data_IF_802033308154
#
_entry.id   IF_802033308154
#
_cell.length_a   1.000
_cell.length_b   1.000
_cell.length_c   1.000
_cell.angle_alpha   90.00
_cell.angle_beta   90.00
_cell.angle_gamma   90.00
#
_symmetry.space_group_name_H-M   'P 1'
#
loop_
_entity.id
_entity.type
_entity.pdbx_description
1 polymer ?
#
# COMPACT_ATOMS: atom_id res chain seq x y z
N UNK A 1 -17.74 -17.10 -2.95
CA UNK A 1 -15.73 -16.73 -3.10
C UNK A 1 -15.68 -15.40 -2.48
N UNK A 2 -14.28 -16.21 -1.31
CA UNK A 2 -13.86 -14.60 -0.48
C UNK A 2 -13.02 -14.25 -1.26
N UNK A 3 -13.17 -12.66 -1.28
CA UNK A 3 -11.82 -11.73 -1.90
C UNK A 3 -10.88 -11.17 -1.04
N UNK A 4 -9.53 -10.72 -1.07
CA UNK A 4 -8.36 -10.48 -0.95
C UNK A 4 -8.27 -9.15 -1.66
N UNK A 5 -8.16 -8.02 -1.40
CA UNK A 5 -7.56 -6.91 -1.79
C UNK A 5 -6.34 -6.74 -1.03
N UNK A 6 -4.78 -7.10 -1.67
CA UNK A 6 -3.60 -6.83 -0.84
C UNK A 6 -2.66 -5.20 -1.19
N UNK A 7 -2.75 -4.42 -0.72
CA UNK A 7 -1.74 -2.98 -0.89
C UNK A 7 -0.50 -3.07 -0.10
N UNK A 8 0.54 -2.58 -0.67
CA UNK A 8 2.12 -2.68 -0.37
C UNK A 8 1.94 -0.92 0.17
N UNK A 9 3.27 -0.62 0.35
CA UNK A 9 3.48 0.20 1.05
C UNK A 9 4.34 1.21 -0.04
N UNK A 10 4.92 2.71 0.42
CA UNK A 10 5.71 3.12 -0.76
C UNK A 10 6.94 2.94 -0.83
N UNK A 11 7.30 2.78 -2.04
CA UNK A 11 8.52 1.92 -2.48
C UNK A 11 8.49 0.72 -2.62
N UNK A 12 7.78 -0.14 -1.92
CA UNK A 12 7.37 -1.86 -1.95
C UNK A 12 6.70 -2.14 -3.79
N UNK A 13 6.16 -3.28 -3.53
CA UNK A 13 5.87 -4.07 -4.90
C UNK A 13 4.93 -5.08 -4.23
N UNK A 14 3.71 -5.49 -5.60
CA UNK A 14 3.47 -6.43 -5.08
C UNK A 14 3.58 -7.81 -4.67
N UNK A 15 5.16 -8.07 -5.10
CA UNK A 15 6.37 -9.36 -4.43
C UNK A 15 5.69 -9.79 -2.72
N UNK A 16 5.88 -8.26 -2.27
CA UNK A 16 5.42 -8.66 -0.66
C UNK A 16 4.71 -9.32 0.05
N UNK A 17 4.11 -9.74 -0.88
CA UNK A 17 2.44 -10.21 -0.82
C UNK A 17 2.93 -12.41 -1.27
N UNK A 18 3.32 -12.40 -2.22
CA UNK A 18 3.94 -13.57 -2.38
C UNK A 18 3.40 -14.62 -1.37
N UNK A 19 3.79 -14.92 -0.27
CA UNK A 19 3.37 -15.73 0.40
C UNK A 19 2.18 -15.68 1.09
N UNK A 20 1.26 -14.47 1.28
CA UNK A 20 0.01 -14.32 2.10
C UNK A 20 -0.95 -14.65 0.41
N UNK A 21 -0.57 -14.57 -0.78
CA UNK A 21 -1.43 -14.71 -1.82
C UNK A 21 -1.85 -16.25 -2.09
N UNK A 22 -0.60 -17.15 -1.97
CA UNK A 22 -0.16 -18.55 -1.64
C UNK A 22 -1.17 -19.24 -0.76
N UNK A 23 -1.18 -18.31 0.38
CA UNK A 23 -1.93 -19.45 1.40
C UNK A 23 -3.65 -18.86 0.88
N UNK A 24 -3.99 -17.47 0.57
CA UNK A 24 -5.46 -17.09 0.37
C UNK A 24 -5.98 -17.77 -0.86
N UNK A 25 -5.17 -18.40 -1.81
CA UNK A 25 -5.51 -19.13 -3.06
C UNK A 25 -5.70 -20.69 -2.48
N UNK A 26 -4.62 -21.16 -2.13
CA UNK A 26 -4.91 -22.24 -1.01
C UNK A 26 -5.95 -22.62 -0.38
N UNK A 27 -7.08 -21.48 0.20
CA UNK A 27 -8.51 -21.36 0.83
C UNK A 27 -9.37 -21.40 -0.23
N UNK A 28 -8.98 -21.05 -0.88
CA UNK A 28 -10.06 -20.46 -1.74
C UNK A 28 -10.66 -18.98 -2.34
N UNK A 29 -9.90 -18.26 -1.75
CA UNK A 29 -9.92 -16.71 -1.57
C UNK A 29 -9.42 -16.19 -3.09
N UNK A 30 -10.38 -15.38 -3.61
CA UNK A 30 -10.36 -14.45 -5.02
C UNK A 30 -8.60 -13.18 -4.67
N UNK A 31 -7.33 -13.40 -4.93
CA UNK A 31 -6.53 -12.40 -4.66
C UNK A 31 -6.05 -11.36 -6.01
N UNK A 32 -6.12 -10.27 -5.39
CA UNK A 32 -6.15 -9.06 -6.67
C UNK A 32 -4.85 -8.08 -5.46
N UNK A 33 -4.31 -7.65 -5.99
CA UNK A 33 -2.87 -7.09 -5.83
C UNK A 33 -2.65 -5.64 -6.42
N UNK A 34 -2.33 -4.27 -4.98
CA UNK A 34 -1.96 -2.97 -5.77
C UNK A 34 -0.64 -3.03 -6.40
N UNK A 35 -0.42 -2.73 -7.51
CA UNK A 35 0.77 -2.08 -8.11
C UNK A 35 1.02 -0.88 -8.32
N UNK A 36 2.01 -0.31 -7.60
CA UNK A 36 1.86 1.14 -8.24
C UNK A 36 3.09 1.40 -9.01
N UNK A 37 3.85 0.67 -9.63
CA UNK A 37 4.28 0.93 -10.73
C UNK A 37 5.82 1.10 -10.74
N UNK A 38 6.51 1.24 -8.92
CA UNK A 38 7.58 1.87 -8.58
C UNK A 38 8.94 0.55 -9.75
N UNK A 39 9.85 1.34 -9.91
CA UNK A 39 11.00 0.27 -10.83
C UNK A 39 10.74 0.06 -11.62
N UNK A 40 10.02 0.75 -12.19
CA UNK A 40 9.39 0.45 -13.65
C UNK A 40 8.26 -0.92 -13.92
N UNK A 41 7.81 -1.32 -12.21
CA UNK A 41 6.69 -1.91 -12.99
C UNK A 41 5.18 -1.74 -13.12
N UNK A 42 4.45 -2.27 -14.13
CA UNK A 42 3.13 -2.39 -14.87
C UNK A 42 2.11 -1.80 -13.45
N UNK A 43 1.95 -0.84 -13.43
CA UNK A 43 0.67 -0.24 -12.53
C UNK A 43 -0.65 -1.07 -12.60
N UNK A 44 -1.10 -1.86 -11.76
CA UNK A 44 -2.18 -2.84 -11.50
C UNK A 44 -2.99 -1.62 -10.16
N UNK A 45 -4.48 -1.37 -10.63
CA UNK A 45 -5.30 -0.67 -9.74
C UNK A 45 -6.46 -2.50 -9.47
N UNK A 46 -6.43 -2.66 -8.07
CA UNK A 46 -7.58 -3.29 -7.66
C UNK A 46 -8.70 -2.95 -8.11
N UNK A 47 -9.86 -4.37 -7.91
CA UNK A 47 -11.10 -3.92 -7.62
C UNK A 47 -11.91 -4.93 -7.10
N UNK A 48 -13.34 -5.19 -6.82
CA UNK A 48 -13.57 -6.31 -6.39
C UNK A 48 -14.06 -6.88 -7.66
N UNK A 49 -13.87 -7.98 -7.25
CA UNK A 49 -14.96 -8.71 -8.89
C UNK A 49 -16.36 -8.95 -8.24
N UNK A 50 -17.16 -9.26 -9.15
CA UNK A 50 -18.49 -9.57 -9.02
C UNK A 50 -18.67 -11.28 -8.18
N UNK A 51 -18.19 -11.33 -7.17
CA UNK A 51 -18.58 -12.69 -6.66
C UNK A 51 -18.98 -12.27 -5.36
N UNK A 52 -19.85 -13.21 -5.17
CA UNK A 52 -20.38 -13.58 -3.38
C UNK A 52 -19.36 -14.28 -2.12
N UNK A 53 -19.67 -13.28 -1.63
CA UNK A 53 -18.95 -13.62 -0.49
C UNK A 53 -18.09 -12.31 0.14
N UNK A 54 -17.27 -12.75 1.10
CA UNK A 54 -16.27 -11.58 2.27
C UNK A 54 -15.23 -10.79 1.34
N UNK A 55 -15.11 -9.55 1.64
CA UNK A 55 -14.36 -8.84 1.14
C UNK A 55 -13.25 -8.48 2.19
N UNK A 56 -12.20 -8.78 1.78
CA UNK A 56 -11.02 -8.17 3.05
C UNK A 56 -10.01 -7.34 2.51
N UNK A 57 -9.79 -6.17 3.11
CA UNK A 57 -8.65 -5.47 2.15
C UNK A 57 -7.76 -5.79 3.45
N UNK A 58 -6.08 -6.14 2.91
CA UNK A 58 -5.10 -6.02 3.72
C UNK A 58 -4.31 -4.97 3.40
N UNK A 59 -3.22 -4.31 4.10
CA UNK A 59 -2.65 -3.09 3.69
C UNK A 59 -1.54 -2.67 4.55
N UNK A 60 -0.18 -2.50 4.05
CA UNK A 60 0.95 -2.29 4.56
C UNK A 60 1.38 -0.74 4.49
N UNK A 61 1.49 0.06 5.81
CA UNK A 61 1.67 1.03 6.28
C UNK A 61 1.14 2.30 5.37
N UNK A 62 1.75 2.70 4.34
CA UNK A 62 1.14 3.76 3.46
C UNK A 62 -0.15 3.30 2.30
N UNK A 63 0.40 1.85 2.12
CA UNK A 63 -0.50 1.29 1.06
C UNK A 63 -2.44 1.52 1.55
N UNK A 64 -3.03 1.75 2.79
CA UNK A 64 -4.23 1.94 3.28
C UNK A 64 -4.72 2.98 2.53
N UNK A 65 -3.89 4.26 2.51
CA UNK A 65 -4.17 5.95 2.09
C UNK A 65 -4.06 5.98 0.88
N UNK A 66 -3.50 4.97 -0.22
CA UNK A 66 -3.53 4.88 -1.21
C UNK A 66 -4.47 3.80 -2.42
N UNK A 67 -5.45 3.17 -1.90
CA UNK A 67 -6.52 2.91 -2.35
C UNK A 67 -7.38 3.57 -2.32
N UNK A 68 -8.29 3.65 -3.91
CA UNK A 68 -9.66 4.14 -4.23
C UNK A 68 -10.39 4.01 -2.53
N UNK A 69 -11.20 4.88 -2.44
CA UNK A 69 -12.23 5.15 -1.51
C UNK A 69 -13.12 4.00 -1.50
N UNK A 70 -13.77 4.08 -2.66
CA UNK A 70 -14.31 2.66 -2.99
C UNK A 70 -14.32 1.68 -3.25
N UNK A 71 -13.18 1.47 -3.29
CA UNK A 71 -12.32 0.31 -2.42
C UNK A 71 -12.68 -0.35 -1.35
N UNK A 72 -12.20 0.64 -0.12
CA UNK A 72 -12.34 0.68 1.15
C UNK A 72 -13.86 0.71 2.09
N UNK A 73 -14.95 0.88 1.57
CA UNK A 73 -16.28 1.23 1.55
C UNK A 73 -17.05 -0.04 1.26
N UNK A 74 -16.25 -0.95 0.34
CA UNK A 74 -17.08 -1.99 0.13
C UNK A 74 -16.32 -3.08 0.81
N UNK A 75 -15.46 -2.69 1.75
CA UNK A 75 -14.75 -4.42 2.54
C UNK A 75 -15.38 -4.73 3.19
N UNK A 76 -15.89 -5.69 3.91
CA UNK A 76 -16.00 -6.41 5.21
C UNK A 76 -15.05 -6.07 5.92
N UNK A 77 -14.00 -5.97 6.11
CA UNK A 77 -12.98 -6.21 7.23
C UNK A 77 -11.69 -5.47 6.62
N UNK A 78 -10.94 -4.42 6.87
CA UNK A 78 -9.69 -3.91 6.86
C UNK A 78 -8.45 -4.61 8.18
N UNK A 79 -7.36 -4.86 7.31
CA UNK A 79 -6.57 -5.17 8.55
C UNK A 79 -5.31 -4.53 7.86
N UNK A 80 -4.51 -3.23 8.87
CA UNK A 80 -3.75 -2.53 8.32
C UNK A 80 -2.60 -2.88 9.26
N UNK A 81 -1.60 -2.73 8.49
CA UNK A 81 -0.07 -3.74 8.79
C UNK A 81 0.95 -2.75 8.97
N UNK A 82 1.41 -2.34 9.91
CA UNK A 82 2.41 -1.12 10.66
C UNK A 82 1.64 -0.09 9.99
N UNK A 83 0.57 0.18 9.99
CA UNK A 83 -0.24 1.41 9.66
C UNK A 83 -0.59 2.25 10.86
N UNK A 84 -1.13 3.55 10.11
CA UNK A 84 -0.95 5.02 10.74
C UNK A 84 -2.50 5.24 10.29
N UNK A 85 -3.19 6.70 11.43
CA UNK A 85 -4.16 7.09 10.67
C UNK A 85 -3.99 8.37 10.47
N UNK A 86 -3.10 9.32 10.55
CA UNK A 86 -2.33 10.43 9.95
C UNK A 86 -1.06 10.42 10.13
N UNK A 87 -0.77 9.99 8.55
CA UNK A 87 1.01 9.96 8.55
C UNK A 87 1.62 11.56 8.98
N UNK A 88 1.06 12.65 8.88
CA UNK A 88 1.59 13.84 9.17
C UNK A 88 0.84 14.04 10.90
N UNK A 89 1.44 13.95 11.95
CA UNK A 89 0.70 14.38 13.02
C UNK A 89 0.19 15.76 13.55
N UNK A 90 -0.57 16.35 13.89
CA UNK A 90 -0.79 17.86 14.37
C UNK A 90 0.48 18.26 15.07
N UNK A 91 0.87 19.64 15.06
CA UNK A 91 1.98 20.09 15.66
C UNK A 91 3.23 19.70 15.43
N UNK A 92 4.34 19.87 16.77
CA UNK A 92 5.56 20.10 16.19
C UNK A 92 6.48 19.27 15.60
N UNK A 93 5.85 17.97 16.26
CA UNK A 93 6.18 16.80 16.06
C UNK A 93 5.96 16.15 14.36
N UNK A 94 4.44 16.86 14.33
CA UNK A 94 4.19 16.84 12.21
C UNK A 94 4.78 17.86 11.23
N UNK A 95 4.97 19.05 12.29
CA UNK A 95 5.91 20.29 11.40
C UNK A 95 7.47 19.48 10.93
N UNK A 96 7.95 18.71 12.15
CA UNK A 96 9.55 18.15 11.75
C UNK A 96 9.08 16.93 10.46
N UNK A 97 7.84 16.20 10.72
CA UNK A 97 7.88 15.44 9.32
C UNK A 97 7.82 15.58 8.05
N UNK A 98 7.21 16.84 8.22
CA UNK A 98 6.46 17.29 6.96
C UNK A 98 7.80 18.17 6.56
N UNK A 99 9.18 18.54 6.94
CA UNK A 99 9.90 19.14 6.80
C UNK A 99 10.79 17.75 6.08
N UNK A 100 10.63 16.75 6.77
CA UNK A 100 11.60 15.59 6.13
C UNK A 100 11.08 15.30 4.97
N UNK A 101 9.81 15.02 4.59
CA UNK A 101 9.20 14.51 3.84
C UNK A 101 9.24 15.87 2.56
N UNK A 102 9.48 17.21 2.69
CA UNK A 102 9.68 17.88 1.19
C UNK A 102 11.35 17.83 1.59
N UNK A 103 12.02 17.28 2.06
CA UNK A 103 13.45 17.26 1.59
C UNK A 103 13.82 16.02 0.95
N UNK A 104 12.81 14.70 1.19
CA UNK A 104 12.93 13.31 0.68
C UNK A 104 12.16 13.81 -1.16
N UNK A 105 11.31 14.27 -0.97
CA UNK A 105 10.40 15.27 -1.97
C UNK A 105 11.27 15.64 -2.77
N UNK A 106 12.42 16.51 -2.71
CA UNK A 106 12.97 17.63 -3.37
C UNK A 106 14.04 16.71 -4.24
N UNK A 107 14.66 15.27 -3.65
CA UNK A 107 15.62 14.53 -3.95
C UNK A 107 15.32 13.63 -5.09
N UNK A 108 13.61 13.47 -5.34
CA UNK A 108 13.05 12.41 -6.03
C UNK A 108 12.87 13.13 -7.85
N UNK A 109 13.62 12.44 -8.66
CA UNK A 109 14.00 12.69 -10.02
C UNK A 109 15.12 13.28 -10.02
N UNK A 110 16.01 13.60 -9.26
CA UNK A 110 17.75 14.22 -9.59
C UNK A 110 18.22 13.33 -8.61
N UNK A 111 19.82 13.34 -9.02
CA UNK A 111 20.93 13.08 -8.88
C UNK A 111 21.04 12.39 -7.39
N UNK A 112 20.53 13.19 -6.67
CA UNK A 112 20.52 12.77 -5.20
C UNK A 112 19.58 11.37 -4.83
N UNK A 113 18.75 11.12 -5.49
CA UNK A 113 17.49 10.63 -5.27
C UNK A 113 17.91 8.72 -5.03
N UNK A 114 19.37 8.02 -5.56
CA UNK A 114 19.54 7.20 -5.44
C UNK A 114 20.22 6.97 -3.86
N UNK A 115 20.95 8.16 -3.38
CA UNK A 115 21.56 8.21 -2.19
C UNK A 115 20.30 8.48 -0.99
N UNK A 116 19.08 9.32 -1.35
CA UNK A 116 18.03 9.38 -0.26
C UNK A 116 16.85 7.88 -0.08
N UNK A 117 16.98 7.28 -1.13
CA UNK A 117 16.30 5.71 -1.00
C UNK A 117 17.30 5.10 -0.26
N UNK A 118 18.33 4.77 -0.29
CA UNK A 118 19.00 3.86 0.70
C UNK A 118 19.22 4.44 1.86
N UNK A 119 19.28 5.41 2.32
CA UNK A 119 19.20 5.96 3.34
C UNK A 119 17.74 5.52 4.14
N UNK A 120 16.76 5.74 3.34
CA UNK A 120 15.36 5.44 3.64
C UNK A 120 14.70 4.14 4.03
N UNK A 121 15.43 3.24 2.95
CA UNK A 121 15.20 1.62 3.07
C UNK A 121 16.67 0.89 3.76
#
# INVERSE_FOLDING_TARGET
MNQVIAAHGWAGDAMVWRAWQQRFEALGWHWDAVERGYGQREPHQPSWAELQGQRLVIAHSLGLHLLPETVLQQADAVVSLAGFAAFVPAGAAGRALEVALKGMASCLGTSDEPAMLRKFL
#
